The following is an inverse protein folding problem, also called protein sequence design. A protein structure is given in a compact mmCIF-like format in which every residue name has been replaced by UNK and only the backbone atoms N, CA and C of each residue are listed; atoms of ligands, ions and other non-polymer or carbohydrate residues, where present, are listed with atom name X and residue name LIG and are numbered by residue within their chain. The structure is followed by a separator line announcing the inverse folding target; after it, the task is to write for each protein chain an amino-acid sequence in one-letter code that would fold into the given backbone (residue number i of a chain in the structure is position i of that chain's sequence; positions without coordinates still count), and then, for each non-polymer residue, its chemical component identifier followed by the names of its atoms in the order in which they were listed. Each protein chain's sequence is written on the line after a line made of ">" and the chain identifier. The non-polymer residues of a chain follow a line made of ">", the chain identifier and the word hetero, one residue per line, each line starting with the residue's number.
data_IF_588196529335
#
_entry.id   IF_588196529335
#
_cell.length_a   1.000
_cell.length_b   1.000
_cell.length_c   1.000
_cell.angle_alpha   90.00
_cell.angle_beta   90.00
_cell.angle_gamma   90.00
#
_symmetry.space_group_name_H-M   'P 1'
#
loop_
_entity.id
_entity.type
_entity.pdbx_description
1 polymer ?
#
# COMPACT_ATOMS: atom_id res chain seq x y z
N UNK A 1 -1.69 2.87 -13.81
CA UNK A 1 -1.81 1.84 -13.23
C UNK A 1 -2.19 1.73 -11.61
N UNK A 2 -2.93 1.09 -11.73
CA UNK A 2 -4.28 1.88 -10.94
C UNK A 2 -5.07 1.62 -9.78
N UNK A 3 -5.49 2.25 -8.93
CA UNK A 3 -6.18 2.13 -7.68
C UNK A 3 -7.48 0.55 -8.04
N UNK A 4 -7.88 -0.06 -9.06
CA UNK A 4 -8.27 -0.75 -9.74
C UNK A 4 -7.39 -2.10 -8.94
N UNK A 5 -5.99 -2.44 -9.22
CA UNK A 5 -5.61 -3.42 -8.78
C UNK A 5 -5.71 -3.75 -7.31
N UNK A 6 -5.25 -2.63 -6.72
CA UNK A 6 -6.23 -2.40 -4.67
C UNK A 6 -7.39 -3.03 -4.55
N UNK A 7 -8.42 -2.22 -5.13
CA UNK A 7 -9.64 -2.61 -5.15
C UNK A 7 -10.14 -4.36 -5.37
N UNK A 8 -9.27 -4.48 -6.64
CA UNK A 8 -9.73 -6.33 -6.76
C UNK A 8 -9.41 -7.34 -5.65
N UNK A 9 -7.69 -6.61 -5.72
CA UNK A 9 -6.98 -7.53 -4.11
C UNK A 9 -7.98 -7.53 -3.21
N UNK A 10 -8.54 -6.24 -3.00
CA UNK A 10 -9.24 -5.90 -1.54
C UNK A 10 -10.51 -6.87 -1.90
N UNK A 11 -11.09 -7.10 -2.84
CA UNK A 11 -12.34 -8.08 -2.70
C UNK A 11 -11.98 -9.52 -3.05
N UNK A 12 -10.58 -9.95 -3.30
CA UNK A 12 -10.39 -11.09 -3.32
C UNK A 12 -9.66 -11.22 -1.38
N UNK A 13 -9.40 -10.88 -0.97
CA UNK A 13 -9.18 -10.53 0.47
C UNK A 13 -7.36 -10.35 0.52
N UNK A 14 -6.53 -10.38 -0.19
CA UNK A 14 -5.29 -10.60 -0.74
C UNK A 14 -4.19 -9.02 -0.82
N UNK A 15 -5.14 -8.35 0.43
CA UNK A 15 -4.55 -7.03 0.68
C UNK A 15 -4.02 -6.39 2.22
N UNK A 16 -2.63 -6.33 2.48
CA UNK A 16 -2.23 -5.81 3.69
C UNK A 16 -2.28 -4.32 3.80
N UNK A 17 -2.48 -3.78 4.97
CA UNK A 17 -2.64 -2.57 5.09
C UNK A 17 -1.13 -1.88 6.34
N UNK A 18 -1.11 -0.73 6.05
CA UNK A 18 0.34 -0.43 6.40
C UNK A 18 2.12 -0.96 6.56
N UNK A 19 2.79 -0.35 6.73
CA UNK A 19 4.15 -0.90 6.97
C UNK A 19 4.52 -2.08 7.76
N UNK A 20 4.16 -2.41 8.95
CA UNK A 20 4.72 -2.98 9.25
C UNK A 20 3.74 -4.78 9.37
N UNK A 21 2.26 -4.63 8.59
CA UNK A 21 1.82 -5.80 8.02
C UNK A 21 2.88 -5.96 6.62
N UNK A 22 3.16 -5.34 5.67
CA UNK A 22 4.39 -5.62 4.45
C UNK A 22 5.56 -5.76 5.30
N UNK A 23 6.20 -5.08 5.84
CA UNK A 23 7.51 -5.77 6.39
C UNK A 23 7.04 -7.71 7.21
N UNK A 24 6.34 -7.66 7.82
CA UNK A 24 6.14 -8.72 8.63
C UNK A 24 5.79 -10.01 7.48
N UNK A 25 4.93 -9.96 6.54
CA UNK A 25 4.87 -10.59 5.34
C UNK A 25 5.73 -10.58 4.21
N UNK A 26 6.86 -9.93 3.90
CA UNK A 26 7.71 -9.32 3.14
C UNK A 26 8.11 -10.23 2.03
N UNK A 27 7.83 -11.58 2.68
CA UNK A 27 8.51 -12.90 1.26
C UNK A 27 6.98 -13.25 0.72
N UNK A 28 5.63 -13.12 1.01
CA UNK A 28 4.68 -12.86 0.10
C UNK A 28 4.15 -11.66 -0.61
N UNK A 29 4.74 -10.20 -0.47
CA UNK A 29 4.03 -9.37 -0.80
C UNK A 29 4.90 -9.20 -2.38
N UNK A 30 3.93 -9.07 -3.34
CA UNK A 30 4.25 -9.21 -4.95
C UNK A 30 4.47 -7.68 -5.03
N UNK A 31 3.73 -6.44 -4.55
CA UNK A 31 4.08 -5.39 -4.81
C UNK A 31 3.11 -4.00 -3.97
N UNK A 32 4.22 -3.10 -3.46
CA UNK A 32 3.50 -2.66 -2.92
C UNK A 32 3.09 -0.90 -3.07
N UNK A 33 2.14 -0.70 -2.88
CA UNK A 33 1.52 0.66 -3.40
C UNK A 33 2.24 1.80 -1.78
N UNK A 34 2.02 3.08 -2.38
CA UNK A 34 2.21 3.88 -1.32
C UNK A 34 1.41 5.41 -2.01
N UNK A 35 1.04 6.02 -0.83
CA UNK A 35 0.54 7.21 -1.12
C UNK A 35 1.38 8.31 -1.25
N UNK A 36 1.03 9.52 -1.95
CA UNK A 36 1.89 10.50 -2.40
C UNK A 36 2.67 11.55 -1.39
N UNK A 37 1.63 11.33 -0.11
CA UNK A 37 1.79 12.45 1.04
C UNK A 37 2.72 11.24 2.11
N UNK A 38 3.05 9.95 1.78
CA UNK A 38 3.24 9.04 2.90
C UNK A 38 4.94 10.01 3.53
N UNK A 39 4.92 9.37 4.70
CA UNK A 39 6.06 9.54 5.21
C UNK A 39 7.40 9.05 4.91
N UNK A 40 8.44 10.37 4.62
CA UNK A 40 9.48 9.63 4.02
C UNK A 40 10.46 8.79 4.53
N UNK A 41 10.14 8.64 6.09
CA UNK A 41 10.93 7.39 7.00
C UNK A 41 10.01 6.02 6.41
N UNK A 42 8.66 5.46 6.03
CA UNK A 42 8.10 4.90 5.38
C UNK A 42 9.03 4.15 4.06
N UNK A 43 8.88 5.52 3.55
CA UNK A 43 9.49 5.12 1.83
C UNK A 43 10.91 4.47 2.17
N UNK A 44 11.56 5.44 3.26
CA UNK A 44 12.70 4.37 3.22
C UNK A 44 13.30 3.26 3.92
N UNK A 45 12.28 2.92 4.57
CA UNK A 45 11.95 1.18 5.33
C UNK A 45 11.80 0.77 4.36
N UNK A 46 10.71 0.70 3.26
CA UNK A 46 10.47 0.14 2.15
C UNK A 46 11.25 -0.23 1.17
N UNK A 47 11.93 0.82 0.85
CA UNK A 47 13.17 0.27 0.14
C UNK A 47 14.47 -0.33 0.51
N UNK A 48 14.53 0.32 2.08
CA UNK A 48 15.72 -0.87 2.66
C UNK A 48 15.24 -2.14 3.22
N UNK A 49 13.70 -2.39 2.91
CA UNK A 49 13.50 -3.77 3.31
C UNK A 49 13.69 -4.80 1.56
N UNK A 50 13.99 -3.74 0.04
CA UNK A 50 13.73 -4.53 -0.79
C UNK A 50 12.55 -4.20 -1.64
N UNK A 51 11.51 -3.87 -1.39
CA UNK A 51 10.46 -3.24 -1.97
C UNK A 51 10.93 -2.30 -3.06
N UNK A 52 9.89 -3.28 -3.91
CA UNK A 52 9.85 -2.05 -4.83
C UNK A 52 8.38 -1.00 -4.42
N UNK A 53 7.79 0.01 -4.76
CA UNK A 53 6.82 1.41 -4.29
C UNK A 53 6.59 1.77 -5.62
N UNK A 54 5.25 1.65 -5.42
CA UNK A 54 4.56 2.11 -6.82
C UNK A 54 3.49 3.57 -5.94
N UNK A 55 4.06 4.90 -6.16
CA UNK A 55 3.21 5.78 -6.02
C UNK A 55 1.66 6.25 -6.62
N UNK A 56 0.86 5.93 -5.88
CA UNK A 56 -0.48 6.48 -6.10
C UNK A 56 -0.86 7.92 -5.82
N UNK A 57 -2.23 8.49 -5.40
CA UNK A 57 -2.49 9.50 -5.34
C UNK A 57 -2.65 10.05 -3.84
N UNK A 58 -3.26 11.14 -3.31
CA UNK A 58 -3.21 11.55 -1.99
C UNK A 58 -4.01 10.41 -0.94
N UNK A 59 -3.61 10.19 0.64
CA UNK A 59 -4.60 9.07 1.11
C UNK A 59 -5.82 10.12 1.26
N UNK A 60 -6.25 11.26 1.18
CA UNK A 60 -7.53 11.57 0.96
C UNK A 60 -8.41 10.46 -0.03
N UNK A 61 -7.61 10.90 -1.28
CA UNK A 61 -8.07 10.72 -2.49
C UNK A 61 -8.36 8.92 -2.85
N UNK A 62 -7.25 8.53 -1.98
CA UNK A 62 -7.19 6.43 -2.09
C UNK A 62 -8.28 5.96 -1.40
N UNK A 63 -8.29 6.77 0.17
CA UNK A 63 -9.04 6.43 1.08
C UNK A 63 -10.92 6.08 0.75
N UNK A 64 -11.10 7.64 -0.23
CA UNK A 64 -12.59 7.91 -0.49
C UNK A 64 -12.76 6.75 -2.10
N UNK A 65 -11.64 6.91 -2.92
CA UNK A 65 -11.73 5.85 -4.30
C UNK A 65 -11.83 4.16 -3.33
N UNK A 66 -11.28 3.70 -2.79
CA UNK A 66 -11.37 2.53 -2.11
C UNK A 66 -12.21 2.42 -1.30
N UNK A 67 -13.04 3.60 -0.68
CA UNK A 67 -14.05 3.38 0.73
C UNK A 67 -13.35 2.78 1.79
N UNK A 68 -12.70 2.81 1.96
CA UNK A 68 -12.11 2.62 3.41
C UNK A 68 -12.38 3.87 3.86
N UNK A 69 -12.91 3.67 5.58
CA UNK A 69 -13.15 4.10 6.67
C UNK A 69 -11.81 4.84 7.09
N UNK A 70 -10.72 4.26 6.90
CA UNK A 70 -9.11 5.05 7.37
C UNK A 70 -8.21 5.27 6.34
N UNK A 71 -7.23 6.33 7.01
CA UNK A 71 -6.38 6.63 6.54
C UNK A 71 -5.01 5.57 6.67
N UNK A 72 -4.87 5.28 5.33
CA UNK A 72 -3.79 4.71 4.98
C UNK A 72 -2.72 4.79 3.82
N UNK A 73 -1.16 5.07 4.34
CA UNK A 73 0.00 5.50 3.90
C UNK A 73 0.30 4.58 3.12
N UNK A 74 0.25 3.20 2.98
CA UNK A 74 0.99 2.38 2.76
C UNK A 74 -0.23 0.87 2.11
N UNK A 75 -0.27 0.19 0.69
CA UNK A 75 -1.22 -1.29 0.51
C UNK A 75 0.00 -1.98 -0.28
N UNK A 76 -0.55 -3.36 0.11
CA UNK A 76 0.59 -4.48 -0.04
C UNK A 76 -0.31 -5.37 -0.73
N UNK A 77 -0.27 -5.20 -2.02
CA UNK A 77 -0.48 -6.61 -2.56
C UNK A 77 -0.05 -8.22 -2.31
N UNK A 78 -0.53 -9.64 -2.29
CA UNK A 78 -0.02 -10.95 -2.06
C UNK A 78 -0.29 -11.96 -3.05
#
# INVERSE_FOLDING_TARGET
>A
MSLKEIRDAMSGGTVYFGIRQTLKNAKKVKKVFVVKDVREETVRKLKEAGFSVDFLKPKSEVSKELGIGFECEVFSIV
#
